data_IF_669101950536
#
_entry.id   IF_669101950536
#
_cell.length_a   1.000
_cell.length_b   1.000
_cell.length_c   1.000
_cell.angle_alpha   90.00
_cell.angle_beta   90.00
_cell.angle_gamma   90.00
#
_symmetry.space_group_name_H-M   'P 1'
#
loop_
_entity.id
_entity.type
_entity.pdbx_description
1 polymer ?
#
# COMPACT_ATOMS: atom_id res chain seq x y z
N UNK A 1 10.55 -23.65 -35.06
CA UNK A 1 9.25 -23.28 -33.97
C UNK A 1 9.49 -23.86 -32.87
N UNK A 2 10.60 -23.23 -31.85
CA UNK A 2 10.46 -23.43 -30.29
C UNK A 2 10.72 -21.99 -29.90
N UNK A 3 9.62 -21.34 -29.36
CA UNK A 3 10.24 -20.15 -28.56
C UNK A 3 8.94 -21.26 -27.25
N UNK A 4 10.46 -21.50 -26.18
CA UNK A 4 9.77 -21.36 -24.73
C UNK A 4 9.38 -20.01 -24.65
N UNK A 5 7.95 -19.96 -24.08
CA UNK A 5 7.48 -19.16 -22.87
C UNK A 5 8.64 -18.72 -21.76
N UNK A 6 9.25 -17.55 -21.87
CA UNK A 6 10.08 -17.00 -20.69
C UNK A 6 8.91 -16.69 -19.77
N UNK A 7 8.50 -18.06 -18.76
CA UNK A 7 7.76 -17.44 -17.64
C UNK A 7 8.50 -17.13 -16.53
N UNK A 8 8.94 -15.75 -17.12
CA UNK A 8 9.42 -14.51 -16.06
C UNK A 8 8.06 -13.60 -15.30
N UNK A 9 7.19 -13.93 -15.57
CA UNK A 9 6.09 -13.20 -15.11
C UNK A 9 5.87 -13.75 -13.77
N UNK A 10 5.99 -13.05 -12.76
CA UNK A 10 5.70 -13.71 -11.50
C UNK A 10 4.50 -13.64 -11.49
N UNK A 11 3.59 -14.43 -11.32
CA UNK A 11 2.04 -14.89 -11.33
C UNK A 11 1.67 -15.05 -9.89
N UNK A 12 0.99 -13.84 -9.34
CA UNK A 12 0.49 -14.41 -8.24
C UNK A 12 -1.05 -15.04 -8.52
N UNK A 13 -1.49 -15.80 -7.11
CA UNK A 13 -2.62 -16.41 -7.30
C UNK A 13 -3.90 -15.34 -6.02
N UNK A 14 -4.91 -15.18 -6.29
CA UNK A 14 -5.64 -14.26 -5.21
C UNK A 14 -6.18 -15.28 -4.16
N UNK A 15 -6.14 -15.64 -2.75
CA UNK A 15 -6.57 -16.68 -2.44
C UNK A 15 -7.38 -16.28 -1.18
N UNK A 16 -8.43 -16.83 -0.58
CA UNK A 16 -8.50 -16.11 0.40
C UNK A 16 -8.69 -17.08 1.76
N UNK A 17 -7.86 -16.94 2.69
CA UNK A 17 -7.44 -17.62 3.93
C UNK A 17 -8.58 -17.47 4.80
N UNK A 18 -8.76 -18.49 5.12
CA UNK A 18 -9.31 -18.38 6.66
C UNK A 18 -8.50 -19.29 7.69
N UNK A 19 -9.00 -19.01 9.04
CA UNK A 19 -8.03 -20.26 9.74
C UNK A 19 -8.71 -20.83 10.19
N UNK A 20 -9.80 -21.23 9.96
CA UNK A 20 -11.07 -22.85 9.84
C UNK A 20 -9.82 -23.68 8.17
N UNK A 21 -9.44 -23.46 7.64
CA UNK A 21 -9.10 -23.96 6.53
C UNK A 21 -7.48 -24.33 6.64
N UNK A 22 -7.42 -25.41 7.86
CA UNK A 22 -5.93 -26.63 7.85
C UNK A 22 -5.83 -26.58 6.17
N UNK A 23 -5.72 -25.90 5.62
CA UNK A 23 -4.81 -26.17 4.11
C UNK A 23 -4.28 -27.12 4.66
N UNK A 24 -3.70 -27.97 4.21
CA UNK A 24 -2.70 -29.71 4.48
C UNK A 24 -1.48 -29.12 5.18
N UNK A 25 -1.00 -29.87 5.71
CA UNK A 25 0.15 -29.67 7.06
C UNK A 25 1.17 -28.84 6.27
N UNK A 26 1.49 -29.30 4.99
CA UNK A 26 2.83 -29.55 4.43
C UNK A 26 2.42 -27.70 3.72
N UNK A 27 1.57 -27.40 3.35
CA UNK A 27 1.35 -26.08 2.65
C UNK A 27 1.34 -24.97 3.72
N UNK A 28 0.78 -25.33 5.32
CA UNK A 28 0.66 -23.83 5.86
C UNK A 28 2.23 -24.36 6.57
N UNK A 29 3.21 -25.69 6.75
CA UNK A 29 3.96 -25.11 7.31
C UNK A 29 4.88 -24.55 6.60
N UNK A 30 4.69 -24.51 5.39
CA UNK A 30 5.86 -23.92 4.10
C UNK A 30 5.63 -22.14 4.01
N UNK A 31 3.96 -21.95 4.11
CA UNK A 31 3.66 -20.53 3.75
C UNK A 31 4.14 -19.66 5.29
N UNK A 32 4.26 -21.00 6.57
CA UNK A 32 4.64 -20.18 7.71
C UNK A 32 6.16 -19.52 7.85
N UNK A 33 7.11 -20.86 6.91
CA UNK A 33 8.44 -21.03 7.05
C UNK A 33 9.28 -20.16 6.04
N UNK A 34 7.99 -19.48 5.11
CA UNK A 34 8.84 -18.18 4.57
C UNK A 34 8.70 -17.07 4.94
N UNK A 35 7.01 -16.93 5.35
CA UNK A 35 6.70 -15.69 6.28
C UNK A 35 7.94 -15.44 7.46
N UNK A 36 8.40 -16.38 7.83
CA UNK A 36 9.31 -16.43 8.77
C UNK A 36 11.17 -16.34 8.72
N UNK A 37 11.10 -15.78 7.01
CA UNK A 37 12.46 -15.13 7.05
C UNK A 37 12.99 -13.87 8.08
N UNK A 38 11.97 -13.57 8.64
CA UNK A 38 12.51 -13.18 10.01
C UNK A 38 11.89 -13.49 10.87
N UNK A 39 11.74 -15.03 11.14
CA UNK A 39 11.34 -15.61 12.31
C UNK A 39 12.77 -16.66 13.00
N UNK A 40 13.96 -15.94 13.16
CA UNK A 40 14.44 -16.92 14.90
C UNK A 40 14.45 -16.13 15.70
N UNK A 41 12.87 -16.14 16.48
CA UNK A 41 13.27 -15.85 17.63
C UNK A 41 11.79 -16.53 18.26
N UNK A 42 12.48 -17.79 19.30
CA UNK A 42 11.52 -18.36 20.33
C UNK A 42 9.94 -18.45 20.13
N UNK A 43 8.99 -18.84 20.05
CA UNK A 43 7.81 -19.15 20.74
C UNK A 43 7.74 -18.88 21.94
N UNK A 44 8.15 -17.52 22.81
CA UNK A 44 7.50 -17.12 23.99
C UNK A 44 6.61 -16.36 23.12
N UNK A 45 5.20 -16.02 23.32
CA UNK A 45 4.28 -15.33 23.56
C UNK A 45 4.60 -13.36 24.36
N UNK A 46 5.65 -13.15 23.36
CA UNK A 46 6.09 -11.74 23.94
C UNK A 46 4.77 -10.40 24.18
N UNK A 47 5.12 -10.29 25.78
CA UNK A 47 4.12 -9.78 26.61
C UNK A 47 3.83 -8.02 25.37
N UNK A 48 4.40 -7.71 24.34
CA UNK A 48 4.02 -6.89 23.40
C UNK A 48 2.52 -7.12 22.26
N UNK A 49 1.98 -8.62 22.24
CA UNK A 49 0.68 -8.87 21.75
C UNK A 49 -0.52 -8.14 22.92
N UNK A 50 -0.37 -7.53 24.12
CA UNK A 50 -1.09 -6.78 24.21
C UNK A 50 -1.84 -5.49 23.46
N UNK A 51 -2.06 -5.72 22.45
CA UNK A 51 -2.51 -4.58 21.41
C UNK A 51 -4.35 -4.42 21.92
N UNK A 52 -4.27 -3.22 22.41
CA UNK A 52 -5.78 -2.79 22.75
C UNK A 52 -6.78 -2.92 21.38
N UNK A 53 -7.40 -3.69 21.29
CA UNK A 53 -8.73 -3.98 20.43
C UNK A 53 -9.54 -3.04 20.47
N UNK A 54 -10.45 -2.71 20.15
CA UNK A 54 -11.67 -1.68 19.76
C UNK A 54 -12.95 -2.31 20.59
N UNK A 55 -13.94 -1.71 21.22
CA UNK A 55 -15.05 -2.20 21.33
C UNK A 55 -15.94 -3.40 20.48
N UNK A 56 -15.94 -3.29 19.60
CA UNK A 56 -16.15 -4.39 18.45
C UNK A 56 -15.56 -5.44 18.41
N UNK A 57 -13.93 -5.32 18.67
CA UNK A 57 -12.72 -6.57 18.20
C UNK A 57 -12.56 -6.52 16.99
N UNK A 58 -12.45 -6.20 16.04
CA UNK A 58 -12.99 -5.92 14.79
C UNK A 58 -11.61 -4.72 13.94
N UNK A 59 -10.85 -3.77 14.95
CA UNK A 59 -9.75 -3.42 14.12
C UNK A 59 -9.15 -3.55 15.67
N UNK A 60 -7.54 -2.86 15.67
CA UNK A 60 -6.66 -2.78 16.40
C UNK A 60 -6.82 -1.18 16.63
N UNK A 61 -6.92 -1.23 17.94
CA UNK A 61 -7.03 0.35 18.64
C UNK A 61 -5.54 0.83 19.28
N UNK A 62 -5.91 2.03 19.49
CA UNK A 62 -5.00 2.45 20.51
C UNK A 62 -5.57 4.02 21.16
N UNK A 63 -5.14 4.46 21.77
CA UNK A 63 -5.48 5.64 22.61
C UNK A 63 -5.38 6.64 21.59
N UNK A 64 -6.10 7.62 21.88
CA UNK A 64 -6.14 8.86 21.02
C UNK A 64 -4.94 9.61 21.31
N UNK A 65 -4.04 9.57 20.14
CA UNK A 65 -2.99 10.49 20.20
C UNK A 65 -2.94 11.97 20.00
N UNK A 66 -2.10 12.57 20.29
CA UNK A 66 -1.83 14.24 19.56
C UNK A 66 -1.38 13.93 18.57
N UNK A 67 -1.61 14.90 17.49
CA UNK A 67 -1.10 14.71 16.40
C UNK A 67 0.42 15.32 15.90
N UNK A 68 0.84 16.31 16.96
CA UNK A 68 2.11 16.37 17.17
C UNK A 68 3.32 14.99 17.32
N UNK A 69 2.54 14.21 17.76
CA UNK A 69 3.45 12.81 17.83
C UNK A 69 3.39 12.11 16.76
N UNK A 70 2.29 11.98 16.03
CA UNK A 70 1.92 11.76 14.68
C UNK A 70 3.33 12.22 13.42
N UNK A 71 3.77 13.24 13.66
CA UNK A 71 3.86 14.62 12.54
C UNK A 71 5.83 14.12 12.51
N UNK A 72 5.86 13.72 11.31
CA UNK A 72 7.77 13.00 11.60
C UNK A 72 8.51 14.59 11.14
N UNK A 73 9.28 14.51 11.60
CA UNK A 73 10.45 15.59 11.75
C UNK A 73 11.24 15.12 10.45
N UNK A 74 10.97 15.99 9.70
CA UNK A 74 11.58 16.03 8.38
C UNK A 74 13.52 15.93 8.44
N UNK A 75 13.95 17.00 9.42
CA UNK A 75 15.42 17.60 9.52
C UNK A 75 15.72 16.19 9.98
N UNK A 76 15.22 15.62 10.98
CA UNK A 76 15.66 14.12 11.36
C UNK A 76 15.73 13.22 10.53
N UNK A 77 14.76 12.57 9.62
CA UNK A 77 14.95 11.95 8.79
C UNK A 77 16.05 12.56 7.39
N UNK A 78 16.11 13.41 7.20
CA UNK A 78 17.43 14.11 6.53
C UNK A 78 19.11 13.77 7.09
N UNK A 79 18.99 13.69 8.37
CA UNK A 79 20.19 14.01 9.33
C UNK A 79 20.25 12.35 9.72
N UNK A 80 19.14 11.40 9.38
CA UNK A 80 19.47 10.16 9.98
C UNK A 80 20.05 9.61 8.17
N UNK A 81 19.07 10.01 7.15
CA UNK A 81 20.04 9.77 5.61
C UNK A 81 21.04 9.83 5.50
N UNK A 82 21.39 11.03 5.79
CA UNK A 82 22.71 11.40 5.61
C UNK A 82 23.68 10.68 6.53
N UNK A 83 23.10 10.62 7.62
CA UNK A 83 24.22 9.60 8.60
C UNK A 83 24.70 8.09 7.78
N UNK A 84 23.49 7.51 7.76
CA UNK A 84 23.35 6.35 7.13
C UNK A 84 24.52 6.15 5.87
N UNK A 85 24.60 7.36 5.14
CA UNK A 85 25.05 7.17 3.75
C UNK A 85 26.78 7.51 4.25
N UNK A 86 27.03 7.65 5.83
CA UNK A 86 28.71 8.51 5.85
C UNK A 86 29.26 6.82 7.28
N UNK A 87 27.98 6.84 8.10
CA UNK A 87 28.77 5.61 9.10
C UNK A 87 27.45 4.15 8.97
N UNK A 88 28.85 3.52 8.25
CA UNK A 88 28.69 1.89 8.89
C UNK A 88 29.26 1.95 9.96
N UNK A 89 29.58 2.80 10.65
CA UNK A 89 30.66 3.07 11.90
C UNK A 89 29.69 3.85 13.03
N UNK A 90 28.49 3.65 13.80
CA UNK A 90 28.28 4.30 14.96
C UNK A 90 27.27 3.38 15.73
N UNK A 91 27.18 2.59 17.03
CA UNK A 91 26.46 1.55 17.41
C UNK A 91 25.71 3.15 17.82
N UNK A 92 24.06 2.00 17.94
CA UNK A 92 22.79 3.04 18.29
C UNK A 92 22.92 3.28 19.75
N UNK A 93 22.97 4.46 20.14
CA UNK A 93 22.79 5.51 21.36
C UNK A 93 21.31 5.46 21.43
N UNK A 94 21.06 4.55 22.35
CA UNK A 94 19.29 4.58 22.56
C UNK A 94 19.06 6.24 22.49
N UNK A 95 18.41 6.90 21.90
CA UNK A 95 17.52 7.92 22.31
C UNK A 95 16.17 7.29 21.37
N UNK A 96 14.82 7.44 22.42
CA UNK A 96 13.78 7.04 21.87
C UNK A 96 13.20 8.27 20.74
N UNK A 97 13.14 7.68 19.41
CA UNK A 97 13.01 8.55 18.51
C UNK A 97 11.21 7.99 18.46
N UNK A 98 10.35 9.08 18.47
CA UNK A 98 9.06 9.58 18.30
C UNK A 98 8.34 8.25 17.18
N UNK A 99 9.27 8.28 16.27
CA UNK A 99 8.76 7.75 15.02
C UNK A 99 9.95 6.50 14.30
N UNK A 100 9.77 5.99 13.58
CA UNK A 100 10.66 5.12 13.03
C UNK A 100 11.93 6.25 12.01
N UNK A 101 13.36 5.71 12.18
CA UNK A 101 13.88 6.72 11.24
C UNK A 101 14.24 6.30 9.75
N UNK A 102 13.66 4.76 9.24
CA UNK A 102 13.85 4.41 8.16
C UNK A 102 12.16 3.53 8.04
N UNK A 103 11.71 3.64 7.01
CA UNK A 103 10.19 2.86 6.73
C UNK A 103 10.43 1.91 6.05
N UNK A 104 10.37 0.59 5.62
CA UNK A 104 10.26 -0.39 5.02
C UNK A 104 8.91 -1.20 5.18
N UNK A 105 8.30 -1.67 4.02
CA UNK A 105 6.84 -2.14 3.51
C UNK A 105 5.89 -1.50 4.24
N UNK A 106 6.04 -0.35 3.97
CA UNK A 106 5.17 0.59 4.61
C UNK A 106 4.44 0.90 3.17
N UNK A 107 2.95 1.70 3.47
CA UNK A 107 1.98 2.28 2.52
C UNK A 107 1.64 3.78 2.55
N UNK A 108 2.44 4.43 1.49
CA UNK A 108 2.13 5.93 1.53
C UNK A 108 1.40 6.15 0.56
N UNK A 109 0.22 7.41 1.43
CA UNK A 109 -0.66 7.97 0.72
C UNK A 109 -0.43 9.78 0.65
N UNK A 110 -0.16 9.66 -0.48
CA UNK A 110 -0.32 11.28 -1.35
C UNK A 110 -1.50 11.87 -1.40
N UNK A 111 -1.75 12.63 -0.35
CA UNK A 111 -3.23 13.34 -0.45
C UNK A 111 -3.01 15.16 -1.01
N UNK A 112 -3.43 15.10 -2.21
CA UNK A 112 -3.57 16.59 -2.53
C UNK A 112 -4.59 17.19 -1.78
N UNK A 113 -4.96 17.73 -0.87
CA UNK A 113 -6.16 18.56 -0.12
C UNK A 113 -5.66 19.58 0.57
N UNK A 114 -6.24 21.12 0.29
CA UNK A 114 -6.43 22.23 1.22
C UNK A 114 -7.19 22.17 2.38
N UNK A 115 -6.91 23.21 2.84
CA UNK A 115 -8.10 23.38 4.41
C UNK A 115 -9.24 23.91 3.81
N UNK A 116 -9.57 24.16 2.60
CA UNK A 116 -10.61 24.48 2.16
C UNK A 116 -11.42 23.02 1.41
N UNK A 117 -10.65 22.03 1.16
CA UNK A 117 -11.32 20.60 0.71
C UNK A 117 -11.99 19.68 1.76
N UNK A 118 -13.11 19.54 1.01
CA UNK A 118 -14.43 18.35 1.94
C UNK A 118 -13.42 17.06 2.54
N UNK A 119 -14.29 16.34 3.31
CA UNK A 119 -13.11 15.60 4.25
C UNK A 119 -13.59 14.11 3.38
N UNK A 120 -12.48 13.46 2.77
CA UNK A 120 -12.70 12.55 2.50
C UNK A 120 -12.98 11.58 3.08
N UNK A 121 -12.71 11.39 4.28
CA UNK A 121 -13.10 10.28 5.50
C UNK A 121 -11.91 9.20 5.56
N UNK A 122 -10.54 9.70 5.98
CA UNK A 122 -9.35 9.03 5.55
C UNK A 122 -9.55 7.43 6.48
N UNK A 123 -10.52 7.85 8.03
CA UNK A 123 -10.63 6.29 8.94
C UNK A 123 -10.78 5.39 7.97
N UNK A 124 -11.76 5.35 6.75
CA UNK A 124 -12.43 4.59 5.48
C UNK A 124 -11.36 3.83 4.61
N UNK A 125 -10.06 4.24 5.08
CA UNK A 125 -9.11 3.57 4.06
C UNK A 125 -8.09 2.95 4.97
N UNK A 126 -8.17 3.83 6.01
CA UNK A 126 -7.39 2.62 7.72
C UNK A 126 -7.87 1.89 8.18
N UNK A 127 -9.37 1.77 8.31
CA UNK A 127 -9.91 0.53 9.29
C UNK A 127 -9.58 -0.82 8.41
N UNK A 128 -9.87 -0.83 6.75
CA UNK A 128 -9.50 -2.57 6.31
C UNK A 128 -7.75 -2.77 6.92
N UNK A 129 -6.97 -1.80 6.66
CA UNK A 129 -5.47 -1.82 6.81
C UNK A 129 -5.05 -2.54 8.28
N UNK A 130 -6.49 -2.03 9.43
CA UNK A 130 -6.20 -2.38 10.46
C UNK A 130 -6.98 -3.59 11.13
N UNK A 131 -7.27 -4.53 10.68
CA UNK A 131 -8.66 -5.39 10.96
C UNK A 131 -8.19 -6.13 11.53
N UNK A 132 -8.41 -6.63 12.55
CA UNK A 132 -8.26 -7.17 13.55
C UNK A 132 -7.87 -9.25 13.07
N UNK A 133 -8.18 -9.36 12.14
CA UNK A 133 -7.98 -10.67 11.21
C UNK A 133 -6.26 -10.54 10.63
N UNK A 134 -5.43 -9.87 10.67
CA UNK A 134 -4.33 -9.71 10.55
C UNK A 134 -3.60 -9.77 11.74
N UNK A 135 -2.21 -9.85 11.84
CA UNK A 135 -1.24 -9.63 13.09
C UNK A 135 -0.75 -8.45 13.21
N UNK A 136 -0.66 -8.38 14.29
CA UNK A 136 0.22 -6.62 14.55
C UNK A 136 1.50 -6.77 13.89
N UNK A 137 2.20 -7.60 13.46
CA UNK A 137 3.67 -7.82 13.06
C UNK A 137 3.23 -7.98 11.40
N UNK A 138 1.91 -7.74 10.67
CA UNK A 138 1.71 -7.47 9.51
C UNK A 138 1.13 -6.52 8.87
N UNK A 139 0.83 -5.87 10.18
CA UNK A 139 0.08 -4.40 9.99
C UNK A 139 1.32 -3.48 9.11
N UNK A 140 1.18 -2.78 7.85
CA UNK A 140 1.64 -2.17 7.48
C UNK A 140 1.55 -0.53 7.90
N UNK A 141 2.86 -0.04 8.06
CA UNK A 141 2.78 1.88 8.59
C UNK A 141 2.32 2.42 7.44
N UNK A 142 1.46 3.46 7.94
CA UNK A 142 1.01 4.54 7.12
C UNK A 142 1.27 5.56 7.19
N UNK A 143 2.18 5.92 6.09
CA UNK A 143 2.49 7.51 6.00
C UNK A 143 1.77 8.36 5.26
N UNK A 144 0.96 9.56 5.63
CA UNK A 144 0.18 10.34 4.92
C UNK A 144 1.40 11.79 4.60
N UNK A 145 1.30 11.81 2.99
CA UNK A 145 2.23 13.12 2.80
C UNK A 145 0.91 14.12 2.20
N UNK A 146 0.90 14.98 3.07
CA UNK A 146 -0.10 16.18 2.66
C UNK A 146 0.29 17.47 3.62
N UNK A 147 -1.01 18.48 3.42
CA UNK A 147 -0.17 19.19 4.32
C UNK A 147 -1.55 19.26 5.62
N UNK A 148 -0.20 20.17 6.48
CA UNK A 148 -1.34 19.82 7.98
C UNK A 148 -2.46 20.73 8.37
N UNK A 149 -2.88 21.51 7.70
CA UNK A 149 -3.78 22.06 7.72
C UNK A 149 -5.28 21.40 7.31
N UNK A 150 -5.18 20.78 6.14
CA UNK A 150 -6.23 19.33 6.01
C UNK A 150 -6.41 18.27 6.78
N UNK A 151 -5.12 17.40 7.05
CA UNK A 151 -5.12 16.62 7.93
C UNK A 151 -5.83 17.07 9.37
N UNK A 152 -5.79 17.56 9.73
CA UNK A 152 -6.28 18.14 11.48
C UNK A 152 -8.24 18.01 11.21
N UNK A 153 -8.56 18.00 10.50
CA UNK A 153 -9.70 18.06 10.08
C UNK A 153 -9.92 16.35 10.66
N UNK A 154 -9.47 15.66 10.16
CA UNK A 154 -9.72 13.99 10.18
C UNK A 154 -9.16 13.45 11.31
N UNK A 155 -7.85 14.02 11.79
CA UNK A 155 -7.16 13.43 12.83
C UNK A 155 -7.89 13.05 13.91
N UNK A 156 -8.82 13.85 14.43
CA UNK A 156 -9.81 13.09 15.37
C UNK A 156 -10.46 11.29 15.01
N UNK A 157 -10.71 11.35 13.77
CA UNK A 157 -11.00 10.15 13.37
C UNK A 157 -10.43 8.88 12.95
N UNK A 158 -8.72 9.48 12.78
CA UNK A 158 -7.47 8.60 12.68
C UNK A 158 -6.73 8.58 13.84
N UNK A 159 -6.95 8.93 14.96
CA UNK A 159 -5.92 9.40 16.15
C UNK A 159 -6.08 7.96 16.84
N UNK A 160 -7.49 7.01 16.40
CA UNK A 160 -7.36 6.11 17.66
C UNK A 160 -6.50 4.86 16.87
N UNK A 161 -6.01 4.79 15.76
CA UNK A 161 -5.20 3.98 15.12
C UNK A 161 -3.95 3.65 15.29
N UNK A 162 -2.94 2.89 15.04
CA UNK A 162 -1.54 2.48 15.37
C UNK A 162 -1.14 2.53 14.27
N UNK A 163 0.56 3.11 14.35
CA UNK A 163 1.80 2.71 13.28
C UNK A 163 0.74 4.24 11.63
N UNK A 164 0.45 5.23 12.87
CA UNK A 164 0.11 5.87 11.99
C UNK A 164 1.12 7.26 11.82
N UNK A 165 2.07 7.91 10.42
CA UNK A 165 2.77 8.81 10.55
C UNK A 165 1.91 9.70 9.14
N UNK A 166 2.39 11.16 9.80
CA UNK A 166 2.16 12.45 8.78
C UNK A 166 3.59 12.99 8.32
N UNK A 167 3.94 13.11 7.35
CA UNK A 167 4.88 14.33 6.76
C UNK A 167 4.26 15.39 6.27
N UNK A 168 4.74 16.29 6.84
CA UNK A 168 3.97 17.42 6.62
C UNK A 168 4.75 18.04 4.98
N UNK A 169 4.39 18.15 3.72
CA UNK A 169 4.79 18.39 2.61
C UNK A 169 3.96 18.13 1.19
N UNK A 170 4.49 18.63 0.47
CA UNK A 170 3.32 18.54 -0.80
C UNK A 170 3.70 16.99 -1.05
N UNK A 171 3.29 15.86 -1.47
CA UNK A 171 3.40 14.97 -2.59
C UNK A 171 3.87 15.02 -3.96
N UNK A 172 4.01 16.08 -4.41
CA UNK A 172 4.87 16.59 -5.62
C UNK A 172 5.79 16.75 -5.82
N UNK A 173 6.29 16.81 -4.36
CA UNK A 173 8.00 17.54 -4.53
C UNK A 173 8.60 15.91 -4.29
N UNK A 174 8.91 15.35 -4.94
CA UNK A 174 10.24 14.00 -5.07
C UNK A 174 11.36 13.66 -3.93
N UNK A 175 11.23 15.21 -3.48
CA UNK A 175 11.85 14.86 -1.55
C UNK A 175 11.58 14.26 -0.82
N UNK A 176 10.07 14.97 -0.48
CA UNK A 176 9.73 14.46 0.37
C UNK A 176 9.56 12.76 0.64
N UNK A 177 8.73 12.59 -0.56
CA UNK A 177 8.74 10.90 -0.94
C UNK A 177 10.11 10.10 -0.49
N UNK A 178 11.37 10.87 -1.21
CA UNK A 178 12.76 10.41 -1.13
C UNK A 178 13.04 10.23 0.61
N UNK A 179 12.07 11.29 1.52
CA UNK A 179 12.35 11.37 2.56
C UNK A 179 12.35 9.96 3.77
N UNK A 180 10.55 8.97 2.84
CA UNK A 180 10.37 8.27 3.63
C UNK A 180 10.69 7.10 2.86
N UNK A 181 11.51 6.61 2.15
CA UNK A 181 11.98 5.65 1.60
C UNK A 181 10.92 5.36 0.63
N UNK A 182 10.67 6.09 -0.42
CA UNK A 182 9.11 5.66 -1.54
C UNK A 182 9.47 4.59 -2.45
N UNK A 183 11.53 3.87 -2.28
CA UNK A 183 11.36 2.74 -3.33
C UNK A 183 11.39 1.52 -2.17
N UNK A 184 11.17 1.36 -0.94
CA UNK A 184 10.96 0.50 -0.14
C UNK A 184 9.61 0.38 0.51
N UNK A 185 8.46 1.00 -0.24
CA UNK A 185 7.40 1.14 -0.02
C UNK A 185 6.62 -0.01 -0.46
N UNK A 186 5.68 -0.34 0.28
CA UNK A 186 4.58 -1.76 -0.08
C UNK A 186 3.31 -1.25 -1.23
N UNK A 187 2.57 0.07 -1.26
CA UNK A 187 2.08 1.05 -1.91
C UNK A 187 1.64 1.99 -2.07
N UNK A 188 2.01 2.73 -2.86
CA UNK A 188 1.75 4.32 -3.01
C UNK A 188 0.69 4.78 -3.55
N UNK A 189 -0.62 5.31 -2.50
CA UNK A 189 -1.64 5.87 -3.07
C UNK A 189 -1.81 6.69 -3.22
N UNK A 190 -2.14 7.64 -4.35
CA UNK A 190 -2.59 9.16 -4.77
C UNK A 190 -4.14 8.94 -5.18
N UNK A 191 -4.40 10.20 -3.97
CA UNK A 191 -5.41 10.72 -3.87
C UNK A 191 -5.40 12.34 -4.23
N UNK A 192 -6.73 12.74 -4.45
CA UNK A 192 -6.60 14.30 -4.62
C UNK A 192 -8.23 14.48 -4.05
N UNK A 193 -7.99 15.86 -3.72
CA UNK A 193 -9.78 15.71 -3.05
C UNK A 193 -9.72 17.89 -3.04
N UNK A 194 -8.58 18.04 -4.30
CA UNK A 194 -8.96 19.90 -4.12
C UNK A 194 -10.55 20.42 -5.18
N UNK A 195 -11.09 21.22 -4.25
CA UNK A 195 -11.85 21.77 -5.14
C UNK A 195 -11.43 22.41 -6.12
N UNK A 196 -12.35 21.85 -7.54
CA UNK A 196 -11.96 22.60 -8.81
C UNK A 196 -12.91 23.49 -9.37
N UNK A 197 -13.92 24.09 -9.10
CA UNK A 197 -14.53 24.78 -9.11
C UNK A 197 -15.30 24.77 -10.32
N UNK A 198 -15.17 25.63 -11.26
CA UNK A 198 -15.02 25.71 -12.95
C UNK A 198 -13.89 25.45 -14.11
N UNK A 199 -13.33 24.48 -13.23
CA UNK A 199 -11.90 24.33 -14.06
C UNK A 199 -12.56 22.88 -14.94
N UNK A 200 -11.54 23.52 -16.25
CA UNK A 200 -11.81 22.64 -17.65
C UNK A 200 -11.47 20.93 -17.31
N UNK A 201 -12.31 19.97 -17.85
CA UNK A 201 -12.24 18.41 -17.20
C UNK A 201 -11.28 18.22 -17.37
N UNK A 202 -10.10 18.63 -18.53
CA UNK A 202 -8.52 18.35 -18.35
C UNK A 202 -7.80 18.17 -17.62
N UNK A 203 -7.64 19.52 -16.45
CA UNK A 203 -7.51 20.44 -15.41
C UNK A 203 -7.91 19.44 -13.83
N UNK A 204 -8.78 18.93 -13.52
CA UNK A 204 -9.39 18.27 -12.44
C UNK A 204 -8.30 17.30 -12.03
N UNK A 205 -7.78 16.17 -12.78
CA UNK A 205 -6.67 15.40 -12.06
C UNK A 205 -5.40 15.99 -12.38
N UNK A 206 -5.01 16.85 -12.41
CA UNK A 206 -3.87 17.74 -12.82
C UNK A 206 -2.64 16.93 -11.64
N UNK A 207 -2.68 17.11 -10.37
CA UNK A 207 -2.01 17.28 -8.82
C UNK A 207 -1.87 15.72 -8.65
N UNK A 208 -2.88 14.68 -9.41
CA UNK A 208 -2.78 13.67 -9.25
C UNK A 208 -1.89 12.23 -10.27
N UNK A 209 -2.10 13.31 -11.51
CA UNK A 209 -1.45 12.82 -12.61
C UNK A 209 0.28 12.99 -12.57
N UNK A 210 0.46 14.40 -11.87
CA UNK A 210 1.84 15.02 -12.15
C UNK A 210 2.69 14.04 -10.65
N UNK A 211 1.81 14.26 -9.46
CA UNK A 211 2.50 13.40 -8.74
C UNK A 211 2.98 12.02 -9.44
N UNK A 212 2.03 10.91 -10.04
CA UNK A 212 2.33 9.86 -10.81
C UNK A 212 3.23 9.64 -11.04
N UNK A 213 3.74 11.10 -11.98
CA UNK A 213 4.56 11.20 -13.07
C UNK A 213 5.74 11.76 -12.26
N UNK A 214 6.07 11.99 -11.15
CA UNK A 214 6.89 12.70 -9.99
C UNK A 214 7.49 11.21 -9.67
N UNK A 215 6.72 10.25 -9.25
CA UNK A 215 7.17 8.92 -8.89
C UNK A 215 8.09 8.06 -9.66
N UNK A 216 7.29 8.29 -10.90
CA UNK A 216 7.95 7.23 -11.74
C UNK A 216 9.05 7.96 -12.55
N UNK A 217 9.49 8.98 -12.28
CA UNK A 217 10.74 10.31 -12.48
C UNK A 217 11.83 9.54 -11.60
N UNK A 218 11.54 9.49 -10.19
CA UNK A 218 11.91 8.97 -9.50
C UNK A 218 12.86 7.18 -9.59
N UNK A 219 11.89 6.35 -9.79
CA UNK A 219 12.20 5.09 -10.58
C UNK A 219 12.99 5.09 -11.37
N UNK A 220 12.91 5.62 -12.90
CA UNK A 220 13.83 5.81 -13.51
C UNK A 220 15.27 6.22 -13.14
N UNK A 221 15.36 7.64 -12.59
CA UNK A 221 16.46 7.86 -12.15
C UNK A 221 17.13 6.85 -11.03
N UNK A 222 16.59 5.88 -10.47
CA UNK A 222 17.32 5.09 -9.65
C UNK A 222 17.47 4.09 -10.57
N UNK A 223 16.89 3.31 -11.55
CA UNK A 223 17.05 2.36 -12.34
C UNK A 223 18.13 2.65 -13.07
N UNK A 224 18.33 3.95 -13.98
CA UNK A 224 19.21 4.39 -14.46
C UNK A 224 20.69 4.44 -14.11
N UNK A 225 20.99 4.69 -12.75
CA UNK A 225 22.01 4.39 -11.83
C UNK A 225 22.68 3.48 -11.92
N UNK A 226 21.47 2.12 -11.68
CA UNK A 226 22.07 0.92 -11.89
C UNK A 226 23.01 0.69 -12.66
N UNK A 227 22.31 1.13 -14.47
CA UNK A 227 22.19 0.92 -15.49
C UNK A 227 24.27 1.40 -15.84
N UNK A 228 24.13 3.08 -15.03
CA UNK A 228 25.83 3.69 -14.91
C UNK A 228 26.75 2.97 -14.68
N UNK A 229 26.29 1.90 -13.42
CA UNK A 229 26.94 1.49 -12.62
C UNK A 229 27.48 -0.03 -12.77
N UNK A 230 26.36 -0.50 -13.88
CA UNK A 230 26.74 -1.85 -14.69
C UNK A 230 27.66 -1.23 -15.93
N UNK A 231 27.61 0.11 -16.50
CA UNK A 231 28.53 0.33 -17.69
C UNK A 231 29.90 0.56 -17.38
N UNK A 232 30.46 0.82 -16.25
CA UNK A 232 31.68 0.75 -15.69
C UNK A 232 32.84 -0.36 -15.95
N UNK A 233 31.96 -1.04 -16.85
CA UNK A 233 32.91 -2.73 -17.23
C UNK A 233 32.10 -2.91 -18.89
N UNK A 234 32.92 -2.09 -19.52
CA UNK A 234 33.32 -2.22 -21.53
C UNK A 234 32.19 -1.56 -22.08
N UNK A 235 32.31 -1.09 -23.12
CA UNK A 235 31.96 -0.46 -24.36
C UNK A 235 31.50 0.93 -24.00
N UNK A 236 32.01 1.95 -25.06
CA UNK A 236 31.32 3.14 -25.73
C UNK A 236 31.22 1.85 -26.65
N UNK A 237 29.76 2.31 -27.39
CA UNK A 237 29.60 2.59 -28.64
C UNK A 237 27.82 3.04 -28.79
N UNK A 238 27.68 3.96 -29.82
CA UNK A 238 26.25 4.51 -30.35
C UNK A 238 25.48 4.75 -29.78
N UNK A 239 24.81 5.57 -30.45
CA UNK A 239 23.12 6.31 -30.50
C UNK A 239 22.28 4.99 -30.50
N UNK A 240 21.59 4.21 -29.49
CA UNK A 240 20.21 3.31 -29.55
C UNK A 240 19.60 3.36 -28.60
N UNK A 241 18.05 4.38 -28.63
CA UNK A 241 17.09 4.17 -27.73
C UNK A 241 16.46 2.92 -27.32
N UNK A 242 17.43 2.03 -26.81
CA UNK A 242 17.02 0.63 -26.21
C UNK A 242 16.14 1.43 -25.38
N UNK A 243 15.28 0.90 -24.95
CA UNK A 243 14.46 0.82 -23.62
C UNK A 243 15.44 0.53 -22.51
N UNK A 244 15.10 1.28 -21.72
CA UNK A 244 15.99 0.80 -20.32
C UNK A 244 15.07 -0.45 -19.80
N UNK A 245 15.43 -1.36 -20.45
CA UNK A 245 14.71 -2.88 -19.22
C UNK A 245 14.85 -2.74 -17.58
N UNK A 246 13.99 -1.67 -17.25
CA UNK A 246 14.26 -1.39 -15.79
C UNK A 246 13.63 -2.97 -15.70
N UNK A 247 14.81 -3.57 -14.72
CA UNK A 247 14.65 -5.28 -14.00
C UNK A 247 13.55 -4.88 -13.00
N UNK A 248 12.31 -5.59 -13.32
CA UNK A 248 11.21 -5.50 -12.51
C UNK A 248 11.49 -5.07 -11.28
N UNK A 249 12.48 -5.84 -10.15
CA UNK A 249 12.68 -6.19 -8.99
C UNK A 249 12.67 -4.45 -7.95
N UNK A 250 12.06 -3.67 -8.79
CA UNK A 250 12.58 -1.93 -8.09
C UNK A 250 11.37 -1.11 -8.58
N UNK A 251 9.93 -1.75 -9.16
CA UNK A 251 9.22 -0.74 -9.39
C UNK A 251 8.08 -0.67 -8.48
N UNK A 252 8.20 0.75 -8.22
CA UNK A 252 7.06 1.31 -7.19
C UNK A 252 5.73 1.14 -7.81
N UNK A 253 4.99 0.60 -6.65
CA UNK A 253 3.91 0.06 -7.34
C UNK A 253 2.67 1.12 -6.68
N UNK A 254 2.09 1.60 -7.89
CA UNK A 254 1.29 2.95 -7.53
C UNK A 254 -0.04 2.67 -8.00
N UNK A 255 -1.27 3.48 -6.84
CA UNK A 255 -2.77 3.70 -7.56
C UNK A 255 -2.85 4.86 -7.31
N UNK A 256 -3.42 5.50 -8.53
CA UNK A 256 -3.94 6.65 -9.13
C UNK A 256 -5.28 6.85 -9.05
N UNK A 257 -6.06 7.67 -7.87
CA UNK A 257 -7.66 7.93 -8.11
C UNK A 257 -7.57 8.80 -9.18
N UNK A 258 -8.74 8.50 -9.98
CA UNK A 258 -8.90 9.75 -11.13
C UNK A 258 -10.44 10.00 -11.01
N UNK A 259 -10.49 11.60 -11.19
CA UNK A 259 -12.32 11.92 -11.34
C UNK A 259 -12.91 11.44 -12.73
N UNK A 260 -11.83 11.63 -13.50
CA UNK A 260 -12.06 12.06 -15.45
C UNK A 260 -11.48 10.64 -15.85
N UNK A 261 -12.14 9.80 -16.63
CA UNK A 261 -11.37 8.75 -16.67
C UNK A 261 -10.56 8.85 -18.01
N UNK A 262 -10.77 10.05 -18.92
CA UNK A 262 -9.87 10.48 -20.12
C UNK A 262 -8.39 10.62 -19.69
N UNK A 263 -8.51 11.23 -18.33
CA UNK A 263 -6.75 11.56 -18.11
C UNK A 263 -6.01 10.06 -17.70
N UNK A 264 -6.59 8.93 -17.68
CA UNK A 264 -5.58 7.50 -17.14
C UNK A 264 -4.46 7.77 -18.59
N UNK A 265 -4.67 8.03 -19.77
CA UNK A 265 -3.61 8.18 -20.39
C UNK A 265 -2.05 9.10 -20.34
N UNK A 266 -2.37 9.89 -19.01
CA UNK A 266 -1.29 11.11 -18.68
C UNK A 266 -0.52 9.95 -17.20
N UNK A 267 -1.25 9.04 -16.82
CA UNK A 267 -0.69 8.23 -15.88
C UNK A 267 0.32 7.55 -15.67
N UNK A 268 0.24 6.99 -16.98
CA UNK A 268 1.65 5.90 -17.54
C UNK A 268 1.99 6.14 -19.19
N UNK A 269 3.33 6.51 -19.17
CA UNK A 269 3.94 6.84 -20.38
C UNK A 269 4.51 5.95 -21.35
N UNK A 270 3.93 4.99 -22.11
CA UNK A 270 4.57 4.46 -22.90
C UNK A 270 3.70 3.37 -23.77
N UNK A 271 2.08 3.24 -23.37
CA UNK A 271 1.16 2.62 -23.55
C UNK A 271 0.76 3.18 -24.93
N UNK A 272 0.44 3.25 -26.27
CA UNK A 272 -0.46 2.96 -26.93
C UNK A 272 -1.93 2.67 -27.21
N UNK A 273 -2.36 3.04 -26.09
CA UNK A 273 -4.14 2.68 -26.00
C UNK A 273 -4.19 3.66 -27.34
N UNK A 274 -5.64 2.78 -27.64
CA UNK A 274 -5.80 4.02 -28.62
C UNK A 274 -6.98 4.92 -27.91
N UNK A 275 -6.92 5.76 -28.60
CA UNK A 275 -7.49 7.13 -27.82
C UNK A 275 -9.07 7.26 -27.69
N UNK A 276 -9.83 6.46 -27.86
CA UNK A 276 -11.36 6.33 -27.84
C UNK A 276 -11.61 4.40 -26.65
N UNK A 277 -10.72 4.08 -26.30
CA UNK A 277 -11.00 3.00 -25.42
C UNK A 277 -11.19 3.18 -24.27
N UNK A 278 -12.59 2.06 -23.75
CA UNK A 278 -13.23 2.45 -22.61
C UNK A 278 -12.16 2.14 -20.98
N UNK A 279 -12.34 3.30 -20.55
CA UNK A 279 -11.40 3.24 -18.85
C UNK A 279 -11.00 1.72 -18.87
N UNK A 280 -11.85 0.56 -18.40
CA UNK A 280 -11.97 -0.54 -18.13
C UNK A 280 -11.43 -1.38 -18.91
N UNK A 281 -10.72 -0.83 -19.87
CA UNK A 281 -10.04 -1.98 -20.77
C UNK A 281 -8.53 -1.01 -21.11
N UNK A 282 -8.28 0.03 -20.86
CA UNK A 282 -6.56 0.65 -20.35
C UNK A 282 -6.01 0.02 -19.63
N UNK A 283 -4.69 -0.03 -20.05
CA UNK A 283 -3.68 -0.63 -19.15
C UNK A 283 -3.33 -0.43 -18.03
N UNK A 284 -3.36 0.97 -17.43
CA UNK A 284 -3.67 1.34 -16.43
C UNK A 284 -4.14 0.88 -14.97
N UNK A 285 -5.91 0.67 -15.54
CA UNK A 285 -6.78 0.10 -14.38
C UNK A 285 -6.49 -1.36 -15.09
N UNK A 286 -6.21 -2.36 -15.86
CA UNK A 286 -6.09 -3.43 -15.89
C UNK A 286 -4.65 -3.99 -14.88
N UNK A 287 -3.73 -2.96 -14.89
CA UNK A 287 -2.97 -3.50 -14.02
C UNK A 287 -2.62 -3.21 -12.99
N UNK A 288 -3.87 -2.26 -12.28
CA UNK A 288 -4.27 -2.30 -10.68
C UNK A 288 -3.51 -0.71 -10.50
N UNK A 289 -2.60 0.40 -11.31
CA UNK A 289 -2.44 1.22 -11.25
C UNK A 289 -3.27 2.39 -11.11
N UNK A 290 -4.59 2.28 -12.17
CA UNK A 290 -5.43 3.66 -11.63
C UNK A 290 -7.21 3.34 -11.45
N UNK A 291 -7.59 4.11 -10.74
CA UNK A 291 -9.01 3.74 -10.15
C UNK A 291 -10.24 5.07 -10.38
N UNK A 292 -10.92 4.96 -11.30
CA UNK A 292 -11.34 6.19 -11.46
C UNK A 292 -13.19 6.20 -10.51
N UNK A 293 -13.32 7.18 -10.23
CA UNK A 293 -14.87 6.83 -9.46
C UNK A 293 -16.34 6.65 -10.33
N UNK A 294 -16.01 6.66 -11.94
CA UNK A 294 -16.87 6.38 -12.54
C UNK A 294 -17.24 4.73 -12.26
N UNK A 295 -16.43 3.72 -12.31
CA UNK A 295 -16.68 2.00 -11.66
C UNK A 295 -17.47 2.11 -10.80
N UNK A 296 -17.43 2.79 -9.91
CA UNK A 296 -18.31 3.02 -8.81
C UNK A 296 -20.08 3.22 -9.11
N UNK A 297 -20.14 3.82 -10.08
CA UNK A 297 -21.95 4.07 -10.72
C UNK A 297 -22.37 2.62 -10.79
N UNK A 298 -21.86 1.61 -11.79
CA UNK A 298 -22.26 0.66 -11.80
C UNK A 298 -23.03 -0.44 -10.36
N UNK A 299 -22.13 0.06 -9.33
CA UNK A 299 -22.48 -0.85 -8.08
C UNK A 299 -24.19 0.06 -7.75
N UNK A 300 -24.95 0.97 -8.22
CA UNK A 300 -25.97 1.37 -8.12
C UNK A 300 -26.75 0.26 -8.86
N UNK A 301 -26.60 -0.20 -9.94
CA UNK A 301 -27.20 -0.94 -10.49
C UNK A 301 -27.06 -2.77 -10.01
N UNK A 302 -26.08 -3.24 -9.27
CA UNK A 302 -25.48 -3.97 -8.59
C UNK A 302 -26.68 -4.14 -7.33
N UNK A 303 -26.64 -2.81 -6.42
CA UNK A 303 -27.31 -2.86 -5.55
C UNK A 303 -28.83 -3.29 -5.54
N UNK A 304 -29.78 -2.54 -6.87
CA UNK A 304 -30.70 -2.63 -7.18
C UNK A 304 -31.35 -4.04 -7.33
N UNK A 305 -30.52 -4.82 -8.34
CA UNK A 305 -30.99 -6.08 -8.70
C UNK A 305 -30.40 -7.32 -7.57
N UNK A 306 -29.56 -6.89 -6.73
CA UNK A 306 -28.85 -7.78 -5.56
C UNK A 306 -29.20 -6.55 -4.29
N UNK A 307 -29.60 -7.26 -3.68
CA UNK A 307 -29.58 -6.22 -2.33
C UNK A 307 -28.22 -6.99 -1.25
N UNK A 308 -27.91 -8.30 -1.64
CA UNK A 308 -26.44 -9.01 -0.79
C UNK A 308 -25.27 -8.34 -1.24
N UNK A 309 -25.31 -8.44 -2.57
CA UNK A 309 -23.84 -8.07 -3.01
C UNK A 309 -23.37 -6.90 -2.93
N UNK A 310 -24.05 -5.66 -2.50
CA UNK A 310 -23.22 -4.14 -1.58
C UNK A 310 -23.01 -5.03 -0.19
N UNK A 311 -23.30 -5.98 0.90
CA UNK A 311 -23.18 -5.94 1.72
C UNK A 311 -22.08 -7.45 1.93
N UNK A 312 -22.25 -8.00 0.93
CA UNK A 312 -20.85 -8.93 0.28
C UNK A 312 -19.78 -7.75 0.33
N UNK A 313 -19.85 -7.03 -1.03
CA UNK A 313 -18.22 -6.41 -1.06
C UNK A 313 -18.33 -5.61 -0.07
N UNK A 314 -19.27 -5.34 0.89
CA UNK A 314 -18.50 -4.69 2.40
C UNK A 314 -17.94 -5.03 3.38
N UNK A 315 -18.54 -6.13 3.12
CA UNK A 315 -17.78 -7.47 4.43
C UNK A 315 -16.73 -7.68 3.51
N UNK A 316 -16.21 -7.90 2.84
CA UNK A 316 -14.99 -8.39 1.82
C UNK A 316 -13.76 -6.88 1.98
N UNK A 317 -14.40 -6.04 1.39
CA UNK A 317 -13.76 -5.01 2.08
C UNK A 317 -13.07 -4.33 3.28
N UNK A 318 -14.28 -4.18 3.81
CA UNK A 318 -13.82 -3.22 5.37
C UNK A 318 -13.71 -4.26 6.19
N UNK A 319 -13.47 -5.58 5.79
CA UNK A 319 -12.93 -6.81 6.98
C UNK A 319 -14.31 -6.72 7.98
N UNK A 320 -15.53 -7.11 6.82
CA UNK A 320 -16.53 -7.61 8.23
C UNK A 320 -16.85 -6.51 8.95
N UNK A 321 -17.94 -5.49 8.70
CA UNK A 321 -18.65 -4.71 9.09
C UNK A 321 -20.02 -5.15 9.90
N UNK A 322 -19.44 -5.52 11.21
CA UNK A 322 -21.10 -5.62 11.88
C UNK A 322 -21.95 -4.52 12.47
N UNK A 323 -23.24 -4.63 12.11
CA UNK A 323 -24.28 -3.12 12.53
C UNK A 323 -24.12 -3.02 13.89
N UNK A 324 -23.32 -3.54 14.70
CA UNK A 324 -23.07 -3.03 15.77
C UNK A 324 -21.96 -1.55 15.67
N UNK A 325 -20.76 -1.83 15.27
CA UNK A 325 -20.02 -1.17 14.00
C UNK A 325 -20.59 0.08 13.64
N UNK A 326 -21.67 -0.40 12.76
CA UNK A 326 -22.13 0.48 12.18
C UNK A 326 -22.90 2.16 12.89
N UNK A 327 -23.75 1.56 13.80
CA UNK A 327 -24.48 2.22 15.01
C UNK A 327 -23.21 3.07 16.05
N UNK A 328 -22.31 2.46 15.91
CA UNK A 328 -21.03 3.22 17.11
C UNK A 328 -20.58 4.34 16.27
N UNK A 329 -19.83 4.22 14.48
CA UNK A 329 -19.79 5.07 13.69
C UNK A 329 -20.73 6.13 13.61
N UNK A 330 -22.01 5.60 13.63
CA UNK A 330 -23.53 6.70 13.09
C UNK A 330 -23.90 7.63 14.65
N UNK A 331 -23.29 7.48 15.80
CA UNK A 331 -23.44 8.12 17.08
C UNK A 331 -22.19 8.76 17.33
N UNK A 332 -21.22 8.96 15.97
CA UNK A 332 -20.14 9.67 16.32
C UNK A 332 -19.28 9.33 17.24
N UNK A 333 -19.78 8.15 17.76
CA UNK A 333 -18.49 8.02 19.22
C UNK A 333 -17.38 7.15 18.29
N UNK A 334 -16.30 7.62 19.42
CA UNK A 334 -14.92 6.95 19.17
C UNK A 334 -15.00 5.48 19.51
N UNK A 335 -14.11 4.88 18.88
CA UNK A 335 -13.71 3.54 19.21
C UNK A 335 -13.15 3.43 20.82
N UNK A 336 -14.10 2.11 21.32
CA UNK A 336 -13.22 2.18 23.11
C UNK A 336 -12.53 1.11 23.21
N UNK A 337 -11.34 0.86 24.02
CA UNK A 337 -10.62 -0.10 23.81
C UNK A 337 -11.55 -1.40 25.04
N UNK A 338 -11.98 -2.15 24.50
CA UNK A 338 -12.23 -3.68 25.05
C UNK A 338 -11.73 -4.98 24.81
N UNK A 339 -11.42 -5.62 25.61
CA UNK A 339 -11.06 -6.80 25.79
C UNK A 339 -11.93 -8.01 26.31
N UNK A 340 -12.89 -8.85 25.77
CA UNK A 340 -13.29 -9.94 25.91
C UNK A 340 -13.59 -11.01 25.07
N UNK A 341 -13.10 -12.50 25.82
CA UNK A 341 -13.02 -13.71 24.93
C UNK A 341 -13.83 -13.69 23.89
N UNK A 342 -14.81 -13.15 23.76
CA UNK A 342 -16.27 -13.15 22.91
C UNK A 342 -15.46 -12.54 21.65
N UNK A 343 -14.71 -11.59 21.79
CA UNK A 343 -14.46 -10.46 20.98
C UNK A 343 -13.32 -10.97 20.47
N UNK A 344 -12.58 -11.64 20.63
CA UNK A 344 -11.38 -12.19 20.16
C UNK A 344 -11.48 -13.36 19.57
N UNK A 345 -12.75 -14.36 19.68
CA UNK A 345 -13.27 -14.85 18.52
C UNK A 345 -13.36 -14.36 17.30
N UNK A 346 -14.32 -13.28 17.20
CA UNK A 346 -14.40 -12.60 16.03
C UNK A 346 -13.39 -12.30 15.24
N UNK A 347 -12.13 -12.34 15.13
CA UNK A 347 -10.84 -12.09 14.69
C UNK A 347 -10.59 -13.25 13.30
N UNK A 348 -10.84 -14.42 13.22
CA UNK A 348 -11.14 -15.88 12.93
C UNK A 348 -11.72 -15.35 11.39
N UNK A 349 -11.29 -14.47 10.59
CA UNK A 349 -12.60 -13.79 9.56
C UNK A 349 -11.40 -14.17 7.87
N UNK A 350 -12.31 -14.42 7.41
CA UNK A 350 -11.15 -14.40 5.77
C UNK A 350 -10.44 -13.14 5.54
N UNK A 351 -9.27 -13.52 5.04
CA UNK A 351 -8.40 -12.69 4.19
C UNK A 351 -7.99 -12.66 3.20
N UNK A 352 -7.91 -11.39 2.48
CA UNK A 352 -7.75 -11.63 0.82
C UNK A 352 -6.50 -11.05 1.22
N UNK A 353 -5.37 -11.96 0.31
CA UNK A 353 -4.01 -11.91 0.11
C UNK A 353 -2.94 -12.58 -1.24
N UNK A 354 -2.39 -12.26 -1.92
CA UNK A 354 -1.50 -12.51 -2.91
C UNK A 354 -0.40 -13.27 -2.84
N UNK A 355 -0.50 -14.69 -3.13
CA UNK A 355 0.45 -15.75 -2.93
C UNK A 355 1.31 -15.74 -4.05
N UNK A 356 2.95 -15.87 -4.41
CA UNK A 356 3.51 -16.21 -5.50
C UNK A 356 3.33 -17.51 -5.55
N UNK A 357 3.49 -17.78 -7.28
CA UNK A 357 2.96 -19.20 -7.22
C UNK A 357 4.32 -19.95 -7.35
N UNK A 358 5.63 -19.39 -7.34
CA UNK A 358 6.37 -19.79 -7.02
C UNK A 358 6.41 -20.76 -5.68
N UNK A 359 6.07 -19.68 -4.54
CA UNK A 359 6.02 -20.23 -3.25
C UNK A 359 4.86 -21.28 -2.80
N UNK A 360 3.88 -21.42 -4.48
CA UNK A 360 2.74 -22.67 -4.24
C UNK A 360 2.92 -23.97 -4.41
N UNK A 361 4.12 -24.10 -5.38
CA UNK A 361 5.24 -24.89 -6.14
C UNK A 361 6.64 -25.14 -5.94
N UNK A 362 7.45 -25.16 -4.64
CA UNK A 362 8.21 -25.72 -4.51
C UNK A 362 8.93 -26.69 -5.15
N UNK A 363 8.69 -27.48 -5.75
CA UNK A 363 8.96 -28.56 -6.84
C UNK A 363 9.32 -28.16 -8.40
N UNK A 364 8.97 -27.28 -8.84
CA UNK A 364 9.05 -26.77 -10.53
C UNK A 364 10.81 -26.80 -10.60
N UNK A 365 11.56 -26.33 -9.58
CA UNK A 365 12.55 -26.29 -9.77
C UNK A 365 13.72 -27.56 -9.73
N UNK A 366 13.26 -28.64 -9.32
CA UNK A 366 13.94 -29.96 -8.91
C UNK A 366 13.22 -30.72 -9.96
N UNK A 367 11.92 -30.82 -10.75
CA UNK A 367 11.31 -31.41 -11.88
C UNK A 367 12.25 -30.64 -12.82
N UNK A 368 12.42 -29.96 -13.44
CA UNK A 368 12.86 -28.72 -14.60
C UNK A 368 14.50 -28.76 -14.35
N UNK A 369 15.06 -29.20 -13.27
CA UNK A 369 16.77 -29.64 -13.56
C UNK A 369 16.85 -31.09 -14.24
N UNK A 370 15.85 -31.99 -13.75
CA UNK A 370 16.04 -33.30 -14.20
C UNK A 370 16.14 -33.46 -15.93
N UNK A 371 15.11 -33.22 -16.29
CA UNK A 371 14.46 -32.65 -17.42
C UNK A 371 15.53 -32.09 -18.32
N UNK A 372 16.75 -30.94 -17.78
CA UNK A 372 18.02 -31.05 -18.39
C UNK A 372 19.20 -31.34 -18.38
N UNK A 373 19.20 -32.55 -17.84
CA UNK A 373 19.87 -33.61 -18.03
C UNK A 373 19.95 -35.02 -18.21
N UNK A 374 18.62 -35.38 -18.84
CA UNK A 374 18.94 -36.34 -19.91
C UNK A 374 18.45 -35.36 -21.33
#
# INVERSE_FOLDING_TARGET
FDQSPNIQDNEHAIICISDADVIQPLISSQLERRCSRCLDHNEELSQEDVSSFDSTGMFYFTPPRQIEDAIIDANLLRDHRASFRVKRTIQDQTTAFKHPLHFKDHVIVCLHADKTSPSIGLQNLIMPLRASSFHRRELPTIVFVTELDYIRKEWDMISTFPDIYILNGSPINPYNLKLISIQDCRQCVIMSMLDHGNVDKYLVDKSSVLCALSIRQIEMKSAGLISARSLTRKSRIESDMTQLKVTHHNRIHTLTTLTIDSNVQYVEQGYTDEADLQFFLTTPFASGAAFADSVLDCLLSCAYYNNNAVDLLRNILMGGIDLQLEKVLAEGKRFVQCETPEILRKRNRARVALVEIRDLIPDIDSRYAQLRYQ
#
